data_IF_562760194842
#
_entry.id   IF_562760194842
#
_cell.length_a   1.000
_cell.length_b   1.000
_cell.length_c   1.000
_cell.angle_alpha   90.00
_cell.angle_beta   90.00
_cell.angle_gamma   90.00
#
_symmetry.space_group_name_H-M   'P 1'
#
loop_
_entity.id
_entity.type
_entity.pdbx_description
1 polymer ?
#
# COMPACT_ATOMS: atom_id res chain seq x y z
N UNK A 1 41.56 4.68 -4.25
CA UNK A 1 40.42 4.10 -3.46
C UNK A 1 40.30 5.37 -1.99
N UNK A 2 39.50 6.54 -2.16
CA UNK A 2 39.15 6.66 -0.79
C UNK A 2 38.41 5.71 0.37
N UNK A 3 38.78 5.46 1.24
CA UNK A 3 38.25 4.49 2.37
C UNK A 3 36.46 5.04 2.71
N UNK A 4 35.70 4.69 2.86
CA UNK A 4 34.11 4.97 2.96
C UNK A 4 34.31 4.91 5.02
N UNK A 5 34.80 5.79 5.51
CA UNK A 5 34.00 5.33 6.94
C UNK A 5 32.38 5.94 6.86
N UNK A 6 31.51 4.96 7.85
CA UNK A 6 30.47 5.24 8.08
C UNK A 6 30.01 6.26 9.07
N UNK A 7 28.96 6.85 8.75
CA UNK A 7 28.33 7.95 9.39
C UNK A 7 27.64 7.60 10.69
N UNK A 8 28.00 8.25 11.96
CA UNK A 8 27.46 7.99 12.96
C UNK A 8 26.27 8.46 13.17
N UNK A 9 25.28 7.75 12.93
CA UNK A 9 23.53 7.24 13.53
C UNK A 9 23.33 8.51 14.38
N UNK A 10 22.21 9.39 14.56
CA UNK A 10 21.33 9.52 15.54
C UNK A 10 19.80 9.40 14.86
N UNK A 11 18.82 9.00 16.07
CA UNK A 11 17.83 7.92 15.89
C UNK A 11 16.66 8.98 14.90
N UNK A 12 15.98 8.35 14.71
CA UNK A 12 15.30 8.47 13.10
C UNK A 12 15.35 8.07 11.91
N UNK A 13 15.24 6.35 11.40
CA UNK A 13 16.00 6.18 10.02
C UNK A 13 14.78 6.45 8.91
N UNK A 14 14.79 7.50 8.45
CA UNK A 14 14.36 7.36 7.14
C UNK A 14 14.95 7.15 6.48
N UNK A 15 15.06 5.45 5.93
CA UNK A 15 15.71 4.69 4.98
C UNK A 15 15.66 5.48 3.70
N UNK A 16 16.53 6.45 2.88
CA UNK A 16 16.91 7.29 2.08
C UNK A 16 17.62 5.94 0.85
N UNK A 17 16.87 4.96 0.09
CA UNK A 17 17.76 4.20 -0.91
C UNK A 17 18.68 5.61 -1.74
N UNK A 18 19.77 5.65 -1.83
CA UNK A 18 20.70 6.34 -2.65
C UNK A 18 21.12 5.61 -3.78
N UNK A 19 20.53 5.63 -4.65
CA UNK A 19 21.04 5.18 -6.35
C UNK A 19 20.85 6.77 -7.43
N UNK A 20 22.35 7.10 -7.36
CA UNK A 20 22.16 8.29 -8.81
C UNK A 20 21.27 8.21 -10.31
N UNK A 21 20.45 9.75 -9.55
CA UNK A 21 19.11 9.61 -10.38
C UNK A 21 18.04 9.14 -10.35
N UNK A 22 17.46 8.34 -9.23
CA UNK A 22 16.31 8.30 -9.32
C UNK A 22 14.93 9.51 -8.51
N UNK A 23 14.25 9.99 -9.59
CA UNK A 23 12.96 11.27 -8.39
C UNK A 23 13.21 10.42 -6.83
N UNK A 24 13.65 11.22 -5.78
CA UNK A 24 13.38 10.93 -4.56
C UNK A 24 11.79 10.56 -4.54
N UNK A 25 11.55 9.50 -4.57
CA UNK A 25 10.23 8.73 -3.86
C UNK A 25 10.28 8.50 -1.71
N UNK A 26 9.62 9.77 -1.71
CA UNK A 26 9.07 9.67 -0.25
C UNK A 26 7.96 8.27 0.05
N UNK A 27 8.40 7.04 1.06
CA UNK A 27 7.45 6.54 1.58
C UNK A 27 6.77 6.81 3.05
N UNK A 28 5.69 6.77 3.13
CA UNK A 28 5.05 6.91 4.66
C UNK A 28 4.26 5.59 5.00
N UNK A 29 4.48 5.47 5.71
CA UNK A 29 3.24 4.27 6.54
C UNK A 29 2.95 4.39 7.06
N UNK A 30 1.34 5.23 7.51
CA UNK A 30 0.42 5.22 8.65
C UNK A 30 -0.30 4.35 9.07
N UNK A 31 -0.28 4.20 10.32
CA UNK A 31 -0.73 3.72 11.54
C UNK A 31 -2.79 3.49 11.77
N UNK A 32 -2.87 4.60 10.91
CA UNK A 32 -4.28 5.67 11.54
C UNK A 32 -5.05 6.07 9.73
N UNK A 33 -6.18 6.54 9.61
CA UNK A 33 -6.88 7.23 8.46
C UNK A 33 -6.41 8.26 8.22
N UNK A 34 -6.90 9.34 9.35
CA UNK A 34 -6.73 10.22 9.60
C UNK A 34 -5.07 11.04 9.37
N UNK A 35 -3.76 9.83 9.84
CA UNK A 35 -2.28 10.28 9.48
C UNK A 35 -2.19 10.22 7.94
N UNK A 36 -2.69 8.88 7.09
CA UNK A 36 -2.87 9.01 5.76
C UNK A 36 -3.59 9.51 5.20
N UNK A 37 -4.98 10.30 5.16
CA UNK A 37 -5.71 11.46 4.61
C UNK A 37 -4.72 12.31 4.82
N UNK A 38 -3.94 12.99 5.99
CA UNK A 38 -2.62 14.33 6.39
C UNK A 38 -1.88 14.10 5.40
N UNK A 39 -1.20 12.60 5.25
CA UNK A 39 -0.15 12.41 4.44
C UNK A 39 -0.21 12.99 2.56
N UNK A 40 -1.53 12.58 2.40
CA UNK A 40 -1.78 12.59 1.04
C UNK A 40 -2.26 13.73 0.65
N UNK A 41 -2.83 14.50 1.21
CA UNK A 41 -3.81 16.19 1.44
C UNK A 41 -2.35 17.22 1.51
N UNK A 42 -1.12 17.23 1.93
CA UNK A 42 0.15 17.76 2.28
C UNK A 42 0.90 17.41 1.33
N UNK A 43 0.86 16.53 0.48
CA UNK A 43 1.49 16.47 -0.80
C UNK A 43 1.40 17.38 -1.99
N UNK A 44 2.55 18.41 -1.96
CA UNK A 44 2.35 18.82 -3.44
C UNK A 44 2.29 18.46 -4.81
N UNK A 45 2.45 17.45 -4.87
CA UNK A 45 2.79 16.65 -6.34
C UNK A 45 1.79 15.58 -6.17
N UNK A 46 2.38 14.85 -6.91
CA UNK A 46 1.85 13.11 -7.06
C UNK A 46 2.30 12.16 -6.01
N UNK A 47 0.42 11.60 -5.32
CA UNK A 47 1.00 10.78 -4.34
C UNK A 47 0.12 9.86 -4.69
N UNK A 48 0.70 8.69 -3.90
CA UNK A 48 -0.42 7.43 -4.37
C UNK A 48 -0.38 6.34 -3.82
N UNK A 49 -1.58 6.05 -3.38
CA UNK A 49 -1.63 5.01 -2.46
C UNK A 49 -1.17 3.32 -2.88
N UNK A 50 -0.26 3.26 -1.75
CA UNK A 50 -0.10 1.69 -1.90
C UNK A 50 -0.36 0.56 -1.19
N UNK A 51 -1.24 -0.32 -1.80
CA UNK A 51 -1.92 -1.72 -1.04
C UNK A 51 -1.37 -2.40 -1.51
N UNK A 52 -1.91 -3.58 -2.64
CA UNK A 52 -1.49 -4.40 -3.11
C UNK A 52 -0.22 -4.26 -4.05
N UNK A 53 0.00 -2.96 -4.58
CA UNK A 53 1.25 -3.29 -5.11
C UNK A 53 1.27 -3.43 -6.79
N UNK A 54 0.51 -4.63 -7.12
CA UNK A 54 0.47 -5.11 -8.40
C UNK A 54 0.44 -3.94 -9.49
N UNK A 55 -0.09 -2.85 -9.70
CA UNK A 55 -0.58 -1.62 -10.33
C UNK A 55 0.40 -0.68 -9.78
N UNK A 56 0.69 -0.24 -8.82
CA UNK A 56 1.61 0.84 -8.74
C UNK A 56 2.65 0.28 -8.76
N UNK A 57 3.28 -0.51 -8.32
CA UNK A 57 5.01 -0.87 -8.94
C UNK A 57 5.15 -1.15 -10.14
N UNK A 58 4.43 -1.59 -10.54
CA UNK A 58 4.13 -1.94 -12.33
C UNK A 58 4.39 -0.64 -13.40
N UNK A 59 3.25 0.13 -12.71
CA UNK A 59 3.70 1.27 -13.39
C UNK A 59 4.63 2.37 -12.74
N UNK A 60 5.39 2.10 -11.57
CA UNK A 60 6.94 3.25 -11.21
C UNK A 60 7.80 1.97 -12.26
N UNK A 61 7.72 1.36 -12.10
CA UNK A 61 9.17 0.27 -13.41
C UNK A 61 8.83 0.61 -14.83
N UNK A 62 7.49 0.86 -15.21
CA UNK A 62 7.34 1.51 -16.81
C UNK A 62 7.83 3.11 -16.56
N UNK A 63 7.88 3.80 -15.18
CA UNK A 63 8.33 4.98 -15.92
C UNK A 63 6.96 5.89 -15.65
N UNK A 64 5.41 5.09 -16.10
CA UNK A 64 4.48 5.93 -16.59
C UNK A 64 3.82 6.31 -15.48
N UNK A 65 4.25 6.35 -14.61
CA UNK A 65 4.10 6.84 -12.53
C UNK A 65 4.95 7.73 -12.23
N UNK A 66 5.34 8.85 -11.55
CA UNK A 66 6.33 8.96 -10.48
C UNK A 66 6.21 9.80 -9.95
N UNK A 67 5.19 9.36 -8.66
CA UNK A 67 5.33 10.18 -7.59
C UNK A 67 6.09 10.27 -6.67
N UNK A 68 6.26 11.53 -6.20
CA UNK A 68 6.49 11.87 -5.00
C UNK A 68 6.50 11.87 -3.52
N UNK A 69 5.41 11.19 -3.83
CA UNK A 69 5.32 10.23 -2.29
C UNK A 69 4.24 8.83 -1.99
N UNK A 70 4.84 8.24 -1.60
CA UNK A 70 3.55 6.80 -1.55
C UNK A 70 3.37 6.72 -0.31
N UNK A 71 2.20 6.31 -0.10
CA UNK A 71 1.55 6.06 1.20
C UNK A 71 0.66 4.77 1.65
N UNK A 72 1.32 4.00 2.08
CA UNK A 72 1.07 2.90 2.53
C UNK A 72 -0.20 2.39 3.18
N UNK A 73 -1.14 2.45 3.28
CA UNK A 73 -2.03 1.77 4.04
C UNK A 73 -2.26 0.56 4.99
N UNK A 74 -1.51 -0.52 4.59
CA UNK A 74 -1.64 -1.79 5.06
C UNK A 74 -1.19 -1.69 6.48
N UNK A 75 -0.81 -0.73 7.02
CA UNK A 75 -0.31 -0.91 8.72
C UNK A 75 -2.20 -0.02 9.20
N UNK A 76 -2.94 0.63 8.88
CA UNK A 76 -4.48 0.97 9.19
C UNK A 76 -4.71 0.10 9.81
N UNK A 77 -5.20 -0.55 10.78
CA UNK A 77 -6.27 -1.16 11.53
C UNK A 77 -7.71 -1.38 10.72
N UNK A 78 -8.05 -2.30 10.22
CA UNK A 78 -9.38 -2.66 9.65
C UNK A 78 -9.27 -2.35 7.88
N UNK A 79 -7.89 -2.18 7.49
CA UNK A 79 -7.83 -2.01 6.55
C UNK A 79 -7.04 -3.45 5.28
N UNK A 80 -7.17 -4.20 6.27
CA UNK A 80 -6.70 -5.56 5.68
C UNK A 80 -8.23 -6.61 6.56
N UNK A 81 -8.38 -7.46 5.95
CA UNK A 81 -9.90 -8.50 6.72
C UNK A 81 -10.95 -8.23 5.90
N UNK A 82 -12.13 -8.90 6.39
CA UNK A 82 -13.24 -9.09 6.27
C UNK A 82 -14.58 -9.60 7.27
N UNK A 83 -14.95 -8.66 7.17
CA UNK A 83 -15.86 -8.33 8.69
C UNK A 83 -17.20 -8.89 8.00
N UNK A 84 -18.53 -9.33 8.75
CA UNK A 84 -19.90 -9.72 8.59
C UNK A 84 -20.27 -8.48 9.23
N UNK A 85 -21.21 -7.68 8.94
CA UNK A 85 -22.55 -6.82 9.89
C UNK A 85 -23.33 -7.19 9.05
N UNK A 86 -24.17 -7.61 9.94
CA UNK A 86 -25.76 -8.09 9.81
C UNK A 86 -26.23 -8.92 8.44
N UNK A 87 -26.42 -7.99 7.34
CA UNK A 87 -26.90 -8.59 6.13
C UNK A 87 -25.28 -8.24 4.94
N UNK A 88 -24.39 -7.61 5.81
CA UNK A 88 -23.53 -7.26 4.76
C UNK A 88 -21.99 -7.52 5.07
N UNK A 89 -21.33 -7.79 4.35
CA UNK A 89 -19.84 -7.66 4.04
C UNK A 89 -18.77 -6.50 3.98
N UNK A 90 -18.11 -6.03 5.11
CA UNK A 90 -17.44 -5.04 5.26
C UNK A 90 -15.71 -5.84 4.87
N UNK A 91 -15.63 -5.17 3.69
CA UNK A 91 -13.79 -5.98 3.28
C UNK A 91 -13.10 -4.38 3.08
N UNK A 92 -11.76 -4.43 3.68
CA UNK A 92 -10.75 -3.90 4.39
C UNK A 92 -10.54 -3.36 2.85
N UNK A 93 -9.88 -1.94 2.27
CA UNK A 93 -9.58 -1.93 0.71
C UNK A 93 -8.17 -2.48 0.62
N UNK A 94 -7.23 -2.85 1.41
CA UNK A 94 -6.03 -3.83 1.07
C UNK A 94 -5.70 -5.02 1.41
N UNK A 95 -7.28 -5.61 1.07
CA UNK A 95 -7.23 -7.24 1.60
C UNK A 95 -7.07 -7.75 0.48
N UNK A 96 -5.72 -8.75 0.65
CA UNK A 96 -5.53 -9.27 -1.02
C UNK A 96 -7.02 -10.27 -1.52
N UNK A 97 -6.81 -10.18 -2.99
CA UNK A 97 -7.81 -11.17 -3.45
C UNK A 97 -7.60 -12.48 -2.97
N UNK A 98 -6.71 -13.15 -2.38
CA UNK A 98 -6.47 -14.53 -1.69
C UNK A 98 -7.40 -14.83 -0.69
N UNK A 99 -7.83 -13.86 0.54
CA UNK A 99 -8.18 -13.73 1.57
C UNK A 99 -9.40 -13.85 1.66
N UNK A 100 -10.25 -13.10 0.39
CA UNK A 100 -11.49 -12.80 -0.28
C UNK A 100 -12.25 -14.58 -0.52
N UNK A 101 -11.08 -15.02 -1.17
CA UNK A 101 -11.13 -16.45 -2.24
C UNK A 101 -11.11 -17.15 -1.33
N UNK A 102 -10.66 -16.82 0.18
CA UNK A 102 -10.71 -18.66 1.21
C UNK A 102 -12.03 -18.27 2.39
N UNK A 103 -12.40 -17.34 2.35
CA UNK A 103 -13.72 -17.08 3.39
C UNK A 103 -14.85 -17.33 2.69
N UNK A 104 -15.40 -18.74 3.60
CA UNK A 104 -15.76 -19.89 3.08
C UNK A 104 -17.30 -18.84 3.30
N UNK A 105 -17.93 -17.81 4.07
CA UNK A 105 -19.14 -17.18 4.41
C UNK A 105 -19.19 -16.18 3.27
N UNK A 106 -17.94 -15.74 2.59
CA UNK A 106 -17.85 -14.98 1.83
C UNK A 106 -18.36 -15.90 0.34
N UNK A 107 -17.85 -16.84 0.39
CA UNK A 107 -18.31 -17.75 -0.52
C UNK A 107 -19.42 -18.07 -0.68
N UNK A 108 -20.21 -18.04 0.29
CA UNK A 108 -21.59 -18.84 0.68
C UNK A 108 -22.32 -17.57 0.15
N UNK A 109 -22.43 -16.29 0.55
CA UNK A 109 -23.59 -15.55 0.05
C UNK A 109 -23.02 -14.58 -0.90
N UNK A 110 -22.09 -14.93 -1.62
CA UNK A 110 -21.48 -13.99 -2.88
C UNK A 110 -20.77 -14.62 -3.72
N UNK A 111 -21.03 -16.09 -3.93
CA UNK A 111 -20.39 -16.72 -5.06
C UNK A 111 -20.19 -15.93 -6.26
N UNK A 112 -20.80 -14.78 -7.02
CA UNK A 112 -20.15 -14.34 -7.96
C UNK A 112 -18.86 -13.07 -8.03
N UNK A 113 -19.23 -12.79 -6.45
CA UNK A 113 -18.06 -11.70 -6.33
C UNK A 113 -16.46 -12.38 -6.20
N UNK A 114 -16.22 -13.83 -5.35
CA UNK A 114 -15.68 -14.62 -5.47
C UNK A 114 -14.73 -15.12 -6.41
N UNK A 115 -15.54 -15.64 -7.65
CA UNK A 115 -15.63 -16.00 -8.68
C UNK A 115 -14.74 -15.17 -9.82
N UNK A 116 -15.22 -13.96 -9.60
CA UNK A 116 -14.68 -12.97 -10.18
C UNK A 116 -13.28 -12.17 -9.73
N UNK A 117 -13.27 -12.68 -8.57
CA UNK A 117 -11.45 -12.21 -8.15
C UNK A 117 -11.10 -13.53 -8.22
N UNK A 118 -11.31 -14.79 -7.98
CA UNK A 118 -10.24 -15.96 -8.78
C UNK A 118 -10.06 -15.96 -9.88
N UNK A 119 -10.14 -14.84 -11.02
CA UNK A 119 -10.32 -14.59 -12.26
C UNK A 119 -9.05 -13.65 -12.08
N UNK A 120 -8.58 -12.67 -11.85
CA UNK A 120 -8.14 -11.57 -11.11
C UNK A 120 -6.41 -11.87 -10.65
N UNK A 121 -5.66 -12.08 -11.71
CA UNK A 121 -4.19 -12.64 -11.37
C UNK A 121 -3.46 -12.99 -12.46
#
# INVERSE_FOLDING_TARGET
MPRRTPCPTPAGCDRVFAGANMPRVSYTAPTTIDDAVKALAASAGLAKVLSGGTDLLVQLKSGRARPELIVDTKRIPGMIGIREEGDKFVIGAATPGVMISADERLVKAYPGIVEGVDLIG
#
